data_IF_053972233717
#
_entry.id   IF_053972233717
#
_cell.length_a   1.000
_cell.length_b   1.000
_cell.length_c   1.000
_cell.angle_alpha   90.00
_cell.angle_beta   90.00
_cell.angle_gamma   90.00
#
_symmetry.space_group_name_H-M   'P 1'
#
loop_
_entity.id
_entity.type
_entity.pdbx_description
1 polymer ?
#
# COMPACT_ATOMS: atom_id res chain seq x y z
N UNK A 1 -28.04 -38.66 17.78
CA UNK A 1 -28.04 -37.57 16.00
C UNK A 1 -26.53 -37.14 15.89
N UNK A 2 -26.18 -37.19 14.55
CA UNK A 2 -24.94 -36.43 14.34
C UNK A 2 -24.91 -35.61 14.31
N UNK A 3 -26.23 -34.02 14.50
CA UNK A 3 -26.40 -32.80 14.50
C UNK A 3 -24.89 -32.62 14.85
N UNK A 4 -24.62 -31.26 13.67
CA UNK A 4 -23.34 -30.11 13.77
C UNK A 4 -23.46 -28.95 13.69
N UNK A 5 -23.03 -27.90 13.75
CA UNK A 5 -23.25 -26.42 13.07
C UNK A 5 -22.65 -26.57 11.75
N UNK A 6 -23.78 -26.19 11.22
CA UNK A 6 -23.38 -25.69 9.70
C UNK A 6 -22.70 -24.32 9.47
N UNK A 7 -22.44 -23.76 8.25
CA UNK A 7 -21.73 -22.60 7.90
C UNK A 7 -23.15 -21.73 8.23
N UNK A 8 -24.35 -22.20 8.49
CA UNK A 8 -25.42 -21.43 8.65
C UNK A 8 -25.59 -20.93 9.89
N UNK A 9 -24.97 -21.25 10.99
CA UNK A 9 -24.80 -21.71 12.48
C UNK A 9 -26.77 -22.42 12.60
N UNK A 10 -26.67 -23.15 11.68
CA UNK A 10 -28.31 -24.54 12.28
C UNK A 10 -27.51 -25.43 13.03
N UNK A 11 -28.21 -26.02 13.49
CA UNK A 11 -27.61 -27.21 14.17
C UNK A 11 -28.79 -28.47 13.78
N UNK A 12 -28.17 -28.93 12.51
CA UNK A 12 -29.15 -30.52 12.29
C UNK A 12 -27.98 -31.53 11.87
N UNK A 13 -28.47 -32.19 11.25
CA UNK A 13 -27.80 -33.63 10.23
C UNK A 13 -28.64 -33.11 9.20
N UNK A 14 -28.94 -32.90 8.49
CA UNK A 14 -29.38 -32.55 7.23
C UNK A 14 -28.37 -31.81 6.16
N UNK A 15 -27.54 -32.79 4.97
CA UNK A 15 -26.60 -31.60 4.79
C UNK A 15 -27.02 -31.14 3.28
N UNK A 16 -28.37 -31.14 3.51
CA UNK A 16 -29.27 -31.07 1.75
C UNK A 16 -30.14 -29.44 1.88
N UNK A 17 -29.02 -28.77 3.37
CA UNK A 17 -29.39 -27.13 3.60
C UNK A 17 -28.36 -26.86 4.53
N UNK A 18 -27.06 -27.51 4.16
CA UNK A 18 -25.77 -26.64 4.33
C UNK A 18 -25.89 -25.82 3.50
N UNK A 19 -25.55 -24.06 4.24
CA UNK A 19 -25.40 -23.24 3.49
C UNK A 19 -24.33 -23.45 2.42
N UNK A 20 -24.95 -23.65 1.03
CA UNK A 20 -24.21 -23.49 0.14
C UNK A 20 -24.64 -21.53 -0.02
N UNK A 21 -23.51 -20.51 -0.07
CA UNK A 21 -24.75 -19.30 -0.64
C UNK A 21 -25.28 -19.06 -1.27
N UNK A 22 -26.64 -19.38 -1.33
CA UNK A 22 -28.14 -19.10 -1.98
C UNK A 22 -28.18 -17.76 -2.35
N UNK A 23 -27.02 -16.98 -2.56
CA UNK A 23 -26.97 -15.48 -2.50
C UNK A 23 -25.80 -15.56 -3.88
N UNK A 24 -25.51 -13.83 -4.38
CA UNK A 24 -25.05 -13.53 -5.20
C UNK A 24 -23.67 -13.50 -4.28
N UNK A 25 -22.47 -12.93 -5.28
CA UNK A 25 -21.18 -13.01 -4.13
C UNK A 25 -21.13 -11.85 -5.48
N UNK A 26 -20.79 -10.30 -5.46
CA UNK A 26 -20.12 -9.64 -5.88
C UNK A 26 -18.70 -8.98 -6.22
N UNK A 27 -17.30 -8.81 -6.17
CA UNK A 27 -16.07 -8.88 -5.95
C UNK A 27 -15.44 -8.06 -7.07
N UNK A 28 -14.18 -7.43 -7.04
CA UNK A 28 -13.31 -6.81 -7.83
C UNK A 28 -12.11 -7.84 -8.05
N UNK A 29 -12.22 -8.14 -9.25
CA UNK A 29 -11.40 -8.42 -10.59
C UNK A 29 -9.95 -7.75 -10.22
N UNK A 30 -9.43 -8.08 -11.83
CA UNK A 30 -8.12 -6.82 -11.88
C UNK A 30 -8.39 -5.41 -11.92
N UNK A 31 -7.65 -4.95 -11.34
CA UNK A 31 -7.58 -3.22 -11.29
C UNK A 31 -6.56 -2.87 -12.05
N UNK A 32 -6.83 -2.10 -12.93
CA UNK A 32 -5.83 -1.10 -13.88
C UNK A 32 -5.63 0.33 -13.49
N UNK A 33 -5.22 1.06 -12.46
CA UNK A 33 -5.35 2.11 -11.87
C UNK A 33 -4.12 3.23 -13.13
N UNK A 34 -3.94 2.88 -14.01
CA UNK A 34 -3.42 3.47 -15.05
C UNK A 34 -4.22 3.70 -16.24
N UNK A 35 -4.92 2.41 -16.50
CA UNK A 35 -5.86 2.06 -17.37
C UNK A 35 -7.36 3.07 -17.10
N UNK A 36 -7.45 3.15 -16.05
CA UNK A 36 -8.77 3.89 -15.27
C UNK A 36 -9.86 2.47 -15.49
N UNK A 37 -9.54 1.10 -15.23
CA UNK A 37 -10.54 0.41 -15.23
C UNK A 37 -10.21 -0.31 -14.29
N UNK A 38 -11.33 -1.60 -13.90
CA UNK A 38 -11.48 -2.51 -12.70
C UNK A 38 -12.93 -3.09 -13.25
N UNK A 39 -12.40 -4.64 -13.02
CA UNK A 39 -13.35 -5.51 -13.31
C UNK A 39 -14.01 -5.80 -12.17
N UNK A 40 -15.45 -5.90 -12.72
CA UNK A 40 -16.26 -6.14 -11.54
C UNK A 40 -17.12 -7.83 -11.59
N UNK A 41 -16.96 -8.89 -10.96
CA UNK A 41 -17.26 -10.13 -11.49
C UNK A 41 -18.06 -10.54 -10.17
N UNK A 42 -19.28 -11.31 -10.73
CA UNK A 42 -20.60 -11.94 -10.24
C UNK A 42 -20.64 -13.86 -10.42
N UNK A 43 -20.14 -14.31 -8.90
CA UNK A 43 -20.75 -15.47 -8.52
C UNK A 43 -22.36 -15.57 -8.06
N UNK A 44 -23.21 -16.44 -8.69
CA UNK A 44 -24.67 -16.75 -8.59
C UNK A 44 -24.74 -17.96 -8.68
N UNK A 45 -25.82 -18.62 -8.41
CA UNK A 45 -26.46 -19.79 -7.92
C UNK A 45 -27.09 -20.20 -9.38
N UNK A 46 -27.74 -18.78 -9.86
CA UNK A 46 -28.99 -19.14 -10.50
C UNK A 46 -29.09 -17.69 -11.52
N UNK A 47 -29.93 -17.92 -12.78
CA UNK A 47 -29.99 -16.79 -13.86
C UNK A 47 -30.32 -15.48 -13.11
N UNK A 48 -29.53 -14.28 -13.93
CA UNK A 48 -29.76 -12.98 -13.48
C UNK A 48 -30.59 -12.23 -14.45
N UNK A 49 -31.55 -11.14 -14.04
CA UNK A 49 -32.01 -10.60 -14.86
C UNK A 49 -31.93 -9.00 -14.92
N UNK A 50 -31.34 -8.97 -13.18
CA UNK A 50 -30.82 -7.42 -13.32
C UNK A 50 -30.00 -7.31 -12.33
N UNK A 51 -28.76 -6.51 -12.43
CA UNK A 51 -28.34 -5.71 -10.81
C UNK A 51 -27.77 -4.58 -10.59
N UNK A 52 -28.15 -4.09 -9.63
CA UNK A 52 -27.30 -2.98 -9.05
C UNK A 52 -26.42 -3.27 -8.08
N UNK A 53 -25.49 -1.66 -7.79
CA UNK A 53 -24.81 -2.30 -7.06
C UNK A 53 -24.11 -0.73 -6.97
N UNK A 54 -23.01 -0.29 -5.98
CA UNK A 54 -22.75 1.35 -5.80
C UNK A 54 -20.79 0.56 -5.36
N UNK A 55 -20.10 1.66 -6.21
CA UNK A 55 -18.80 1.50 -5.64
C UNK A 55 -18.44 2.70 -5.18
N UNK A 56 -17.62 2.92 -4.72
CA UNK A 56 -17.16 4.13 -3.50
C UNK A 56 -15.29 4.11 -4.14
N UNK A 57 -14.58 5.55 -3.59
CA UNK A 57 -12.98 5.80 -4.10
C UNK A 57 -12.79 6.04 -5.20
N UNK A 58 -13.71 5.70 -6.62
CA UNK A 58 -13.66 5.94 -7.42
C UNK A 58 -14.32 6.95 -8.42
N UNK A 59 -14.24 7.37 -9.46
CA UNK A 59 -15.18 8.42 -10.06
C UNK A 59 -15.55 7.63 -11.25
N UNK A 60 -16.65 7.23 -11.55
CA UNK A 60 -16.90 6.29 -12.61
C UNK A 60 -17.23 6.96 -13.97
N UNK A 61 -16.71 7.00 -14.87
CA UNK A 61 -17.01 7.27 -16.20
C UNK A 61 -17.76 6.33 -17.27
N UNK A 62 -17.79 4.94 -16.83
CA UNK A 62 -18.57 4.07 -18.09
C UNK A 62 -18.79 2.91 -17.09
N UNK A 63 -19.27 1.99 -18.25
CA UNK A 63 -18.92 0.61 -17.37
C UNK A 63 -19.07 0.07 -18.62
N UNK A 64 -17.94 -1.48 -19.22
CA UNK A 64 -18.37 -2.19 -20.32
C UNK A 64 -18.29 -3.53 -20.08
N UNK A 65 -18.04 -4.29 -21.26
CA UNK A 65 -17.70 -5.77 -21.20
C UNK A 65 -18.61 -6.64 -20.29
N UNK A 66 -18.17 -7.83 -20.32
CA UNK A 66 -18.53 -9.03 -19.62
C UNK A 66 -19.96 -9.47 -19.96
N UNK A 67 -20.44 -9.89 -18.97
CA UNK A 67 -21.59 -10.20 -19.06
C UNK A 67 -22.94 -9.15 -19.40
N UNK A 68 -22.49 -7.88 -19.09
CA UNK A 68 -23.18 -6.83 -19.01
C UNK A 68 -23.11 -6.30 -20.83
N UNK A 69 -22.51 -6.60 -21.85
CA UNK A 69 -22.71 -6.87 -22.89
C UNK A 69 -23.57 -8.02 -23.53
N UNK A 70 -23.64 -9.05 -22.72
CA UNK A 70 -24.49 -10.03 -23.79
C UNK A 70 -26.08 -8.89 -24.35
N UNK A 71 -26.38 -9.36 -25.53
CA UNK A 71 -27.48 -9.09 -26.14
C UNK A 71 -28.80 -9.13 -25.70
N UNK A 72 -29.04 -7.25 -25.85
CA UNK A 72 -30.30 -6.93 -25.21
C UNK A 72 -30.50 -6.45 -23.78
N UNK A 73 -28.85 -6.36 -23.12
CA UNK A 73 -28.63 -6.08 -22.01
C UNK A 73 -27.92 -4.51 -21.86
N UNK A 74 -28.05 -3.67 -20.80
CA UNK A 74 -27.91 -2.45 -20.92
C UNK A 74 -27.09 -2.46 -19.37
N UNK A 75 -25.92 -1.59 -19.00
CA UNK A 75 -25.53 -1.46 -18.25
C UNK A 75 -24.88 -0.12 -18.17
N UNK A 76 -25.74 1.30 -17.45
CA UNK A 76 -25.10 2.15 -16.83
C UNK A 76 -24.40 2.81 -15.45
N UNK A 77 -23.83 3.85 -15.60
CA UNK A 77 -23.42 4.44 -14.76
C UNK A 77 -23.45 5.83 -14.64
N UNK A 78 -23.43 6.53 -12.90
CA UNK A 78 -23.90 7.40 -12.10
C UNK A 78 -22.79 8.24 -11.58
N UNK A 79 -22.72 9.37 -11.87
CA UNK A 79 -21.62 10.28 -10.43
C UNK A 79 -21.42 9.92 -9.46
N UNK A 80 -22.54 9.05 -8.60
CA UNK A 80 -22.56 8.72 -7.24
C UNK A 80 -21.83 7.57 -7.03
N UNK A 81 -21.46 6.94 -8.17
CA UNK A 81 -20.78 5.41 -7.97
C UNK A 81 -21.99 4.50 -8.59
N UNK A 82 -23.13 4.43 -8.33
CA UNK A 82 -24.36 3.75 -8.71
C UNK A 82 -24.05 2.91 -9.81
N UNK A 83 -23.56 1.47 -10.23
CA UNK A 83 -24.00 1.16 -11.84
C UNK A 83 -25.38 0.46 -11.25
N UNK A 84 -26.08 0.21 -12.61
CA UNK A 84 -27.04 -0.15 -12.97
C UNK A 84 -26.71 -1.39 -14.00
N UNK A 85 -27.38 -2.20 -14.21
CA UNK A 85 -27.52 -3.71 -15.65
C UNK A 85 -28.85 -3.89 -15.36
N UNK A 86 -29.68 -4.20 -16.68
CA UNK A 86 -31.03 -4.84 -16.86
C UNK A 86 -31.05 -5.10 -18.36
N UNK A 87 -31.88 -6.01 -18.59
CA UNK A 87 -31.88 -6.93 -19.72
C UNK A 87 -33.49 -6.14 -20.06
N UNK A 88 -33.85 -6.14 -21.61
CA UNK A 88 -34.80 -5.99 -22.28
C UNK A 88 -34.86 -6.97 -23.22
N UNK A 89 -36.00 -8.18 -22.55
CA UNK A 89 -35.99 -9.48 -23.18
C UNK A 89 -36.17 -10.66 -22.39
N UNK A 90 -35.23 -12.01 -22.59
CA UNK A 90 -35.04 -13.04 -22.04
C UNK A 90 -33.90 -13.70 -22.04
N UNK A 91 -32.76 -12.63 -22.38
CA UNK A 91 -31.67 -13.13 -22.44
C UNK A 91 -31.06 -12.59 -21.22
N UNK A 92 -31.17 -13.75 -19.72
CA UNK A 92 -30.54 -13.90 -18.84
C UNK A 92 -28.90 -13.49 -18.35
N UNK A 93 -28.29 -13.35 -17.90
CA UNK A 93 -26.54 -14.05 -17.00
C UNK A 93 -26.87 -15.09 -16.53
N UNK A 94 -26.27 -16.12 -17.19
CA UNK A 94 -26.01 -17.69 -16.54
C UNK A 94 -25.92 -17.55 -15.24
N UNK A 95 -26.29 -18.35 -14.31
CA UNK A 95 -25.97 -19.03 -13.20
C UNK A 95 -24.26 -19.48 -13.21
N UNK A 96 -23.09 -18.64 -12.56
CA UNK A 96 -21.73 -19.20 -12.23
C UNK A 96 -20.98 -17.86 -11.90
N UNK A 97 -19.79 -18.10 -12.19
CA UNK A 97 -18.62 -17.15 -11.69
C UNK A 97 -18.41 -16.44 -12.60
N UNK A 98 -18.61 -14.80 -13.42
CA UNK A 98 -17.84 -14.73 -14.72
C UNK A 98 -18.07 -13.18 -14.30
N UNK A 99 -17.11 -12.56 -15.05
CA UNK A 99 -16.82 -11.11 -15.51
C UNK A 99 -18.47 -10.86 -15.86
N UNK A 100 -18.64 -9.43 -14.82
CA UNK A 100 -19.52 -9.22 -14.69
C UNK A 100 -20.13 -7.68 -15.81
N UNK A 101 -18.64 -7.02 -15.66
CA UNK A 101 -18.39 -5.83 -16.42
C UNK A 101 -17.45 -5.26 -15.84
N UNK A 102 -16.72 -4.42 -16.85
CA UNK A 102 -15.17 -3.39 -16.68
C UNK A 102 -15.62 -2.28 -16.66
N UNK A 103 -15.91 -1.68 -15.47
CA UNK A 103 -15.72 -0.25 -14.85
C UNK A 103 -14.67 0.56 -15.42
N UNK A 104 -15.32 1.89 -16.11
CA UNK A 104 -14.04 3.06 -16.37
C UNK A 104 -14.36 3.48 -15.27
N UNK A 105 -12.70 4.54 -14.72
CA UNK A 105 -13.21 5.56 -13.79
C UNK A 105 -11.87 6.74 -14.41
N UNK A 106 -11.83 8.45 -14.28
CA UNK A 106 -11.22 9.15 -14.15
C UNK A 106 -9.69 9.37 -13.11
N UNK A 107 -10.96 9.08 -12.00
CA UNK A 107 -10.17 9.41 -10.89
C UNK A 107 -10.27 8.32 -9.71
N UNK A 108 -9.22 8.09 -8.41
CA UNK A 108 -9.27 7.58 -7.76
C UNK A 108 -9.70 8.47 -6.23
N UNK A 109 -10.35 8.31 -5.64
CA UNK A 109 -10.96 9.82 -4.67
C UNK A 109 -10.68 8.91 -3.19
N UNK A 110 -10.25 7.99 -2.74
CA UNK A 110 -10.74 7.11 -1.72
C UNK A 110 -9.15 6.57 -1.58
N UNK A 111 -8.42 6.02 -0.83
CA UNK A 111 -7.59 4.97 -0.79
C UNK A 111 -7.83 3.68 -0.83
N UNK A 112 -9.49 3.54 -0.74
CA UNK A 112 -10.50 2.29 -0.69
C UNK A 112 -11.43 2.42 -1.12
N UNK A 113 -11.59 1.39 -2.24
CA UNK A 113 -12.65 1.06 -3.28
C UNK A 113 -13.70 0.02 -2.88
N UNK A 114 -14.71 0.11 -2.66
CA UNK A 114 -16.04 -1.36 -1.91
C UNK A 114 -17.38 -1.17 -3.20
N UNK A 115 -17.51 -2.27 -2.76
CA UNK A 115 -18.77 -2.98 -3.45
C UNK A 115 -19.39 -2.62 -2.52
N UNK A 116 -20.92 -2.34 -2.54
CA UNK A 116 -22.04 -1.70 -1.46
C UNK A 116 -23.20 -2.03 -2.43
N UNK A 117 -24.64 -1.80 -1.50
CA UNK A 117 -25.84 -1.79 -1.79
C UNK A 117 -25.95 -2.59 -2.92
N UNK A 118 -25.55 -3.39 -3.38
CA UNK A 118 -25.95 -4.33 -4.36
C UNK A 118 -27.32 -5.04 -4.21
N UNK A 119 -27.53 -5.29 -4.95
CA UNK A 119 -29.25 -5.92 -5.53
C UNK A 119 -28.98 -6.70 -7.00
N UNK A 120 -29.55 -8.22 -7.17
CA UNK A 120 -29.42 -9.05 -7.66
C UNK A 120 -30.47 -9.66 -8.23
N UNK A 121 -31.35 -9.20 -8.93
CA UNK A 121 -32.50 -9.82 -9.64
C UNK A 121 -32.49 -11.05 -10.30
N UNK A 122 -33.13 -12.29 -9.77
CA UNK A 122 -33.47 -13.58 -10.68
C UNK A 122 -34.44 -13.30 -11.70
N UNK A 123 -34.77 -14.31 -12.64
CA UNK A 123 -36.20 -14.15 -13.71
C UNK A 123 -37.22 -14.19 -13.04
N UNK A 124 -38.14 -13.62 -13.53
CA UNK A 124 -39.71 -13.36 -12.93
C UNK A 124 -40.01 -14.19 -12.32
N UNK A 125 -40.64 -13.67 -11.21
CA UNK A 125 -41.38 -15.24 -10.82
C UNK A 125 -40.45 -16.12 -9.76
N UNK A 126 -39.22 -15.19 -9.36
CA UNK A 126 -38.07 -16.03 -8.90
C UNK A 126 -38.22 -14.68 -7.71
N UNK A 127 -37.45 -15.11 -6.25
CA UNK A 127 -37.25 -14.24 -5.68
C UNK A 127 -35.69 -14.09 -5.83
N UNK A 128 -35.21 -12.42 -5.32
CA UNK A 128 -34.16 -11.83 -5.57
C UNK A 128 -32.82 -12.41 -4.66
N UNK A 129 -31.54 -12.55 -5.35
CA UNK A 129 -30.58 -13.31 -4.63
C UNK A 129 -30.10 -12.46 -3.29
N UNK A 130 -29.69 -12.68 -2.09
CA UNK A 130 -29.08 -12.45 -1.36
C UNK A 130 -27.87 -11.94 -1.85
N UNK A 131 -27.21 -11.02 -1.41
CA UNK A 131 -25.70 -10.33 -1.91
C UNK A 131 -24.64 -10.37 -1.10
N UNK A 132 -23.45 -11.28 -1.00
CA UNK A 132 -23.03 -10.62 -0.27
C UNK A 132 -21.42 -9.90 -0.79
N UNK A 133 -20.56 -9.68 -0.74
CA UNK A 133 -19.33 -8.79 -1.20
C UNK A 133 -17.57 -9.38 -0.97
N UNK A 134 -17.33 -9.79 -1.92
CA UNK A 134 -15.38 -9.35 -1.72
C UNK A 134 -14.83 -7.90 -0.69
N UNK A 135 -13.67 -8.62 -0.65
CA UNK A 135 -12.95 -7.62 0.00
C UNK A 135 -12.52 -6.46 -0.89
N UNK A 136 -12.49 -5.16 -0.29
CA UNK A 136 -12.55 -3.49 -1.15
C UNK A 136 -10.59 -3.45 -1.87
N UNK A 137 -10.79 -3.27 -2.57
CA UNK A 137 -9.48 -3.27 -3.60
C UNK A 137 -8.37 -1.81 -2.95
N UNK A 138 -7.74 -1.88 -2.25
CA UNK A 138 -6.98 -0.90 -1.95
C UNK A 138 -5.76 -0.25 -2.79
N UNK A 139 -5.97 0.97 -2.92
CA UNK A 139 -4.67 1.76 -3.90
C UNK A 139 -3.47 1.61 -3.08
N UNK A 140 -2.84 1.12 -3.44
CA UNK A 140 -1.34 1.90 -2.96
C UNK A 140 -1.11 3.25 -3.47
N UNK A 141 -0.42 4.13 -2.85
CA UNK A 141 -0.47 5.04 -2.81
C UNK A 141 0.64 5.06 -4.06
N UNK A 142 0.52 5.88 -4.84
CA UNK A 142 1.65 5.70 -6.00
C UNK A 142 2.68 6.59 -5.10
N UNK A 143 3.90 6.20 -6.14
CA UNK A 143 5.50 6.75 -5.70
C UNK A 143 5.10 8.41 -5.56
N UNK A 144 5.37 8.66 -4.61
CA UNK A 144 5.27 10.07 -3.95
C UNK A 144 6.52 10.72 -5.02
N UNK A 145 6.60 11.83 -5.39
CA UNK A 145 7.21 12.20 -6.27
C UNK A 145 7.51 13.56 -4.96
N UNK A 146 9.40 13.72 -4.26
CA UNK A 146 9.56 14.44 -3.54
C UNK A 146 9.95 15.99 -4.22
N UNK A 147 8.71 16.40 -3.80
CA UNK A 147 8.72 17.89 -4.23
C UNK A 147 9.39 18.66 -3.40
N UNK A 148 10.13 18.75 -1.74
CA UNK A 148 10.96 19.28 -1.23
C UNK A 148 12.27 19.62 -1.78
N UNK A 149 12.57 20.75 -2.26
CA UNK A 149 13.91 21.53 -2.57
C UNK A 149 15.10 21.06 -1.86
N UNK A 150 14.80 20.90 -0.54
CA UNK A 150 16.03 20.69 0.34
C UNK A 150 16.20 19.15 0.48
N UNK A 151 15.24 18.47 0.10
CA UNK A 151 15.71 16.78 0.18
C UNK A 151 16.94 16.71 -0.77
N UNK A 152 17.46 15.61 -0.70
CA UNK A 152 18.69 15.20 -1.70
C UNK A 152 18.08 14.54 -2.57
N UNK A 153 16.83 14.28 -3.12
CA UNK A 153 16.31 13.71 -4.06
C UNK A 153 15.28 14.44 -4.60
N UNK A 154 15.25 15.19 -4.32
CA UNK A 154 14.13 16.75 -4.83
C UNK A 154 14.12 16.11 -6.76
N UNK A 155 12.67 15.57 -6.94
CA UNK A 155 11.89 15.58 -8.24
C UNK A 155 12.26 14.24 -8.78
N UNK A 156 12.63 13.18 -7.66
CA UNK A 156 12.83 11.80 -7.84
C UNK A 156 11.38 11.06 -7.61
N UNK A 157 11.10 9.65 -8.05
CA UNK A 157 9.51 9.48 -7.88
C UNK A 157 9.51 8.35 -6.60
N UNK A 158 10.16 9.05 -5.51
CA UNK A 158 9.95 8.03 -3.69
C UNK A 158 10.08 9.33 -2.92
N UNK A 159 9.85 8.94 -2.09
CA UNK A 159 9.77 9.71 -0.75
C UNK A 159 10.99 10.60 -0.80
N UNK A 160 10.92 11.69 -0.09
CA UNK A 160 12.03 12.29 0.34
C UNK A 160 12.80 11.53 1.78
N UNK A 161 14.34 11.86 0.97
CA UNK A 161 14.98 11.70 1.86
C UNK A 161 16.60 12.69 2.53
N UNK A 162 16.58 12.96 3.86
CA UNK A 162 17.20 14.06 4.29
C UNK A 162 18.71 13.20 5.05
N UNK A 163 19.80 14.02 4.45
CA UNK A 163 21.15 13.33 5.27
C UNK A 163 20.95 13.08 6.39
N UNK A 164 20.55 14.06 7.67
CA UNK A 164 20.31 13.81 8.54
C UNK A 164 19.33 12.23 9.39
N UNK A 165 18.74 11.71 8.20
CA UNK A 165 18.10 10.73 8.97
C UNK A 165 18.91 9.17 8.46
N UNK A 166 19.82 9.60 7.77
CA UNK A 166 20.95 8.55 7.62
C UNK A 166 22.72 8.91 8.49
N UNK A 167 22.34 10.07 8.92
CA UNK A 167 23.48 10.37 10.47
C UNK A 167 24.91 11.30 9.54
N UNK A 168 24.28 11.96 8.33
CA UNK A 168 25.07 12.62 6.80
C UNK A 168 25.24 13.98 7.55
N UNK A 169 25.71 14.58 6.99
CA UNK A 169 26.00 16.38 7.19
C UNK A 169 25.29 17.29 5.67
N UNK A 170 25.34 15.89 4.63
CA UNK A 170 25.11 16.41 3.58
C UNK A 170 24.19 15.56 2.52
N UNK A 171 23.99 15.91 1.20
CA UNK A 171 23.64 14.74 0.34
C UNK A 171 24.89 13.66 -0.49
N UNK A 172 25.81 14.10 -0.10
CA UNK A 172 27.11 13.08 -0.44
C UNK A 172 27.45 11.89 0.25
N UNK A 173 27.01 11.75 1.46
CA UNK A 173 27.17 10.76 2.28
C UNK A 173 28.28 11.11 3.66
N UNK A 174 28.42 12.78 4.05
CA UNK A 174 30.09 13.07 3.98
C UNK A 174 28.88 13.36 5.98
N UNK A 175 29.83 12.88 6.51
CA UNK A 175 29.62 12.73 8.31
C UNK A 175 30.45 14.09 8.69
N UNK A 176 30.12 14.75 10.17
CA UNK A 176 31.12 15.98 10.48
C UNK A 176 32.02 15.16 11.40
N UNK A 177 33.35 15.98 11.20
CA UNK A 177 34.27 15.74 11.66
C UNK A 177 34.13 16.30 13.26
N UNK A 178 35.65 15.74 13.78
CA UNK A 178 35.65 16.53 15.31
C UNK A 178 35.71 18.07 15.76
N UNK A 179 35.53 18.47 14.60
CA UNK A 179 35.64 20.12 14.49
C UNK A 179 34.03 20.60 14.38
N UNK A 180 33.53 19.70 13.86
CA UNK A 180 32.05 20.05 13.32
C UNK A 180 32.12 20.33 11.76
N UNK A 181 32.75 20.59 10.76
CA UNK A 181 32.89 20.67 9.77
C UNK A 181 32.55 19.31 8.82
N UNK A 182 31.37 19.49 8.06
CA UNK A 182 30.76 18.39 7.22
C UNK A 182 32.01 17.81 6.08
N UNK A 183 32.21 17.14 5.83
CA UNK A 183 33.47 16.66 4.94
C UNK A 183 35.21 16.36 5.52
N UNK A 184 34.99 17.26 6.78
CA UNK A 184 36.30 17.75 7.10
C UNK A 184 37.24 16.58 7.34
N UNK A 185 38.64 16.88 7.91
CA UNK A 185 39.47 15.71 7.65
C UNK A 185 39.80 15.87 9.07
N UNK A 186 39.47 16.40 10.26
CA UNK A 186 39.82 16.98 11.37
C UNK A 186 39.16 15.75 12.24
N UNK A 187 40.46 15.07 12.65
CA UNK A 187 40.46 13.73 14.24
C UNK A 187 40.76 14.46 14.75
N UNK A 188 40.17 13.08 16.15
CA UNK A 188 40.44 13.09 17.71
C UNK A 188 41.53 12.67 17.62
N UNK A 189 42.77 13.13 18.75
CA UNK A 189 44.03 11.95 18.68
C UNK A 189 43.99 11.36 19.47
N UNK A 190 45.23 10.33 19.69
CA UNK A 190 44.97 9.81 20.98
C UNK A 190 44.58 10.53 22.08
N UNK A 191 44.98 11.30 22.34
CA UNK A 191 44.49 12.09 23.84
C UNK A 191 42.99 12.68 23.87
N UNK A 192 42.27 12.27 22.90
CA UNK A 192 40.59 12.65 22.85
C UNK A 192 40.76 14.45 22.07
N UNK A 193 42.09 15.07 21.72
CA UNK A 193 41.89 16.47 21.40
C UNK A 193 41.26 16.21 19.86
N UNK A 194 40.76 16.85 19.61
CA UNK A 194 39.88 17.11 18.61
C UNK A 194 41.50 18.17 17.64
N UNK A 195 41.68 17.50 16.02
CA UNK A 195 43.09 17.95 15.40
C UNK A 195 44.36 18.11 16.30
N UNK A 196 44.50 17.70 17.18
CA UNK A 196 45.29 17.79 18.55
C UNK A 196 46.62 17.59 18.27
N UNK A 197 47.07 16.63 16.80
CA UNK A 197 47.90 16.02 16.76
C UNK A 197 48.91 15.30 17.50
N UNK A 198 48.94 14.51 18.79
CA UNK A 198 49.60 14.65 19.68
C UNK A 198 50.27 15.15 20.26
N UNK A 199 49.39 16.49 20.61
CA UNK A 199 50.96 17.66 21.35
C UNK A 199 50.91 17.77 22.42
N UNK A 200 50.06 16.75 23.34
CA UNK A 200 49.60 16.96 24.50
C UNK A 200 50.19 15.56 25.00
N UNK A 201 50.75 14.86 23.95
CA UNK A 201 51.51 13.42 24.41
C UNK A 201 52.65 13.74 25.07
N UNK A 202 52.98 13.38 26.12
CA UNK A 202 54.43 13.50 26.65
C UNK A 202 55.16 12.42 25.87
N UNK A 203 56.40 12.41 25.82
CA UNK A 203 57.65 11.67 25.58
C UNK A 203 57.54 9.53 25.81
N UNK A 204 56.84 9.80 26.84
CA UNK A 204 56.59 8.31 27.63
C UNK A 204 55.10 7.88 27.01
N UNK A 205 54.45 8.96 26.66
CA UNK A 205 52.80 8.65 25.87
C UNK A 205 51.54 8.51 26.40
N UNK A 206 52.07 9.24 27.48
CA UNK A 206 50.95 9.87 28.80
C UNK A 206 50.13 11.05 28.19
N UNK A 207 49.06 10.98 28.02
CA UNK A 207 48.25 12.34 27.54
C UNK A 207 48.60 13.07 28.82
N UNK A 208 48.64 14.66 28.68
CA UNK A 208 48.93 15.54 29.81
C UNK A 208 49.76 15.34 30.33
N UNK A 209 50.72 14.53 30.22
CA UNK A 209 51.57 14.45 31.27
C UNK A 209 52.61 15.17 31.16
N UNK A 210 53.89 15.03 31.98
CA UNK A 210 54.86 15.92 32.31
C UNK A 210 56.04 15.27 31.97
N UNK A 211 56.64 14.07 31.62
CA UNK A 211 57.49 13.67 30.73
C UNK A 211 58.19 13.97 29.64
N UNK A 212 59.56 14.83 29.84
CA UNK A 212 60.48 15.20 28.27
C UNK A 212 61.62 14.48 28.22
N UNK A 213 61.99 14.64 27.20
CA UNK A 213 63.82 14.26 27.22
C UNK A 213 64.61 15.29 27.70
N UNK A 214 65.35 14.62 28.31
CA UNK A 214 66.62 15.53 29.18
C UNK A 214 67.36 15.76 28.48
N UNK A 215 68.71 15.69 28.23
CA UNK A 215 70.50 16.12 27.16
C UNK A 215 70.75 14.97 27.23
N UNK A 216 70.10 13.58 27.96
CA UNK A 216 70.94 12.36 27.55
C UNK A 216 70.09 11.79 26.98
N UNK A 217 68.90 12.50 26.65
CA UNK A 217 67.86 11.66 25.10
C UNK A 217 66.49 10.72 26.48
N UNK A 218 66.97 10.91 27.76
CA UNK A 218 65.64 9.69 28.43
C UNK A 218 64.53 10.41 28.78
N UNK A 219 63.73 9.51 28.73
CA UNK A 219 62.05 10.52 28.70
C UNK A 219 61.85 10.00 30.44
N UNK A 220 61.45 11.04 31.05
CA UNK A 220 61.24 10.92 32.14
C UNK A 220 61.11 11.74 32.69
N UNK A 221 59.73 12.66 33.73
CA UNK A 221 59.68 13.16 34.81
C UNK A 221 60.83 13.94 35.91
N UNK A 222 62.03 13.44 35.85
CA UNK A 222 62.81 13.81 36.97
C UNK A 222 64.06 15.00 36.11
N UNK A 223 63.72 16.37 36.68
CA UNK A 223 64.58 17.48 36.24
C UNK A 223 65.51 17.23 36.93
N UNK A 224 66.48 16.05 37.63
CA UNK A 224 67.38 16.11 38.85
C UNK A 224 68.51 14.98 38.25
N UNK A 225 68.25 14.23 36.69
CA UNK A 225 69.32 13.61 36.48
C UNK A 225 69.49 14.08 34.93
#
# INVERSE_FOLDING_TARGET
GNAYYDDCDVCDDDPSNDCEPDGATLYFGAVDVNAGTAEVWLDTPGDVAGFQFVVSGISLTGAHGGAGDLNGWQVSTSGNGTVLGFVFGSTYIPAGDDLLTVLEFSDVTDMESCITDGVVSAPPGEDPYGVSYGDCYIFEPGPTTCDDDSACNYGAEEDCWYPEDEGWCDCDANVEDCAGDCGGDAYVDDCGVCDGFNADMDCAGDCFGNAYYDDCDVCDDDPSN
#
